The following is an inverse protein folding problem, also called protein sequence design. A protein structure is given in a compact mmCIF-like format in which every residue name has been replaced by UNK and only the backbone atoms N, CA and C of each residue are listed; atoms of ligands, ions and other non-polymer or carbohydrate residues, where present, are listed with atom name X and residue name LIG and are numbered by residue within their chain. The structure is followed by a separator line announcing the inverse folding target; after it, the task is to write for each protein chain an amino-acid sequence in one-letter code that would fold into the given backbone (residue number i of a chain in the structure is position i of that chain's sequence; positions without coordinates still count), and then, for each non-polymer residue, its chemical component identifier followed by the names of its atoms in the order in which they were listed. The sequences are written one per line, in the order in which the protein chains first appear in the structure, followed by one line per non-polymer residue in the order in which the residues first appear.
data_IF_151995553921
#
_entry.id   IF_151995553921
#
_cell.length_a   1.000
_cell.length_b   1.000
_cell.length_c   1.000
_cell.angle_alpha   90.00
_cell.angle_beta   90.00
_cell.angle_gamma   90.00
#
_symmetry.space_group_name_H-M   'P 1'
#
loop_
_entity.id
_entity.type
_entity.pdbx_description
1 polymer ?
#
# COMPACT_ATOMS: atom_id res chain seq x y z
N UNK A 1 -1.45 -7.83 -20.12
CA UNK A 1 -2.33 -9.11 -19.45
C UNK A 1 -1.99 -9.92 -18.75
N UNK A 2 -0.19 -10.19 -18.68
CA UNK A 2 0.58 -10.89 -17.64
C UNK A 2 0.01 -10.57 -16.53
N UNK A 3 -0.15 -9.48 -15.84
CA UNK A 3 -0.64 -8.93 -14.48
C UNK A 3 -1.59 -9.65 -13.78
N UNK A 4 -2.69 -9.80 -14.70
CA UNK A 4 -4.09 -10.51 -14.52
C UNK A 4 -3.97 -12.17 -14.38
N UNK A 5 -3.07 -12.79 -15.28
CA UNK A 5 -2.53 -14.35 -15.47
C UNK A 5 -1.59 -14.59 -13.59
N UNK A 6 -0.95 -13.80 -13.60
CA UNK A 6 -0.38 -14.17 -12.33
C UNK A 6 -0.92 -13.54 -10.80
N UNK A 7 -1.89 -12.67 -10.82
CA UNK A 7 -3.23 -12.54 -10.06
C UNK A 7 -3.84 -13.64 -9.58
N UNK A 8 -4.30 -14.23 -10.97
CA UNK A 8 -5.28 -15.49 -11.46
C UNK A 8 -4.50 -16.76 -10.71
N UNK A 9 -3.36 -16.99 -10.66
CA UNK A 9 -2.25 -17.77 -10.72
C UNK A 9 -1.97 -18.37 -8.63
N UNK A 10 -2.48 -17.41 -8.24
CA UNK A 10 -2.71 -17.61 -7.13
C UNK A 10 -1.62 -16.65 -5.68
N UNK A 11 -0.77 -15.96 -6.54
CA UNK A 11 0.58 -15.57 -6.47
C UNK A 11 0.30 -13.96 -5.43
N UNK A 12 -0.56 -13.49 -5.25
CA UNK A 12 -1.10 -12.66 -4.26
C UNK A 12 -0.18 -13.14 -2.53
N UNK A 13 -1.53 -14.53 -2.42
CA UNK A 13 -0.96 -14.70 -0.62
C UNK A 13 0.07 -15.07 -0.86
N UNK A 14 1.38 -15.55 -1.41
CA UNK A 14 2.83 -15.87 -1.33
C UNK A 14 3.89 -15.04 -0.96
N UNK A 15 3.19 -13.53 -1.95
CA UNK A 15 3.44 -12.14 -1.74
C UNK A 15 3.39 -11.79 -0.37
N UNK A 16 2.24 -11.80 0.12
CA UNK A 16 1.68 -11.60 1.57
C UNK A 16 2.52 -12.07 2.67
N UNK A 17 2.34 -13.40 2.52
CA UNK A 17 3.75 -14.15 3.18
C UNK A 17 4.95 -13.70 3.39
N UNK A 18 5.72 -13.36 2.31
CA UNK A 18 6.88 -12.50 2.30
C UNK A 18 6.81 -11.53 2.68
N UNK A 19 6.05 -10.62 2.30
CA UNK A 19 6.00 -9.36 3.32
C UNK A 19 5.88 -9.49 4.82
N UNK A 20 5.26 -10.23 5.64
CA UNK A 20 5.00 -10.81 6.84
C UNK A 20 5.85 -11.45 7.72
N UNK A 21 6.55 -12.43 7.04
CA UNK A 21 8.02 -13.64 7.29
C UNK A 21 9.27 -13.29 6.60
N UNK A 22 9.49 -12.51 5.44
CA UNK A 22 10.46 -12.87 4.81
C UNK A 22 11.20 -11.32 5.15
N UNK A 23 12.66 -11.89 5.42
CA UNK A 23 14.01 -11.06 5.09
C UNK A 23 13.62 -9.19 4.92
N UNK A 24 14.23 -8.81 4.88
CA UNK A 24 14.28 -7.13 5.03
C UNK A 24 14.15 -6.89 2.87
N UNK A 25 15.03 -7.79 2.42
CA UNK A 25 15.36 -7.80 0.82
C UNK A 25 14.01 -8.14 0.49
N UNK A 26 13.48 -9.50 0.74
CA UNK A 26 12.24 -10.49 0.09
C UNK A 26 11.01 -9.25 0.44
N UNK A 27 10.77 -8.45 1.96
CA UNK A 27 9.56 -7.80 1.93
C UNK A 27 9.67 -6.69 0.68
N UNK A 28 11.12 -5.82 0.29
CA UNK A 28 11.23 -4.87 -0.40
C UNK A 28 10.86 -5.60 -1.81
N UNK A 29 11.05 -6.64 -2.25
CA UNK A 29 10.85 -7.13 -3.71
C UNK A 29 8.81 -7.31 -3.90
N UNK A 30 8.95 -8.05 -3.07
CA UNK A 30 6.89 -8.37 -2.53
C UNK A 30 6.35 -7.05 -2.80
N UNK A 31 6.80 -5.94 -1.67
CA UNK A 31 5.62 -4.94 -1.76
C UNK A 31 5.82 -4.21 -3.43
N UNK A 32 7.11 -4.27 -4.11
CA UNK A 32 7.59 -3.70 -5.61
C UNK A 32 6.54 -4.84 -6.35
N UNK A 33 6.78 -6.02 -6.16
CA UNK A 33 5.10 -6.72 -6.63
C UNK A 33 3.71 -6.69 -7.09
N UNK A 34 3.68 -5.98 -5.20
CA UNK A 34 2.32 -6.15 -5.26
C UNK A 34 1.96 -4.42 -5.69
N UNK A 35 2.95 -3.62 -5.79
CA UNK A 35 2.54 -2.69 -6.89
C UNK A 35 2.42 -2.32 -7.82
N UNK A 36 3.11 -3.70 -8.54
CA UNK A 36 3.40 -3.88 -9.86
C UNK A 36 2.09 -4.38 -10.87
N UNK A 37 1.42 -5.36 -9.54
CA UNK A 37 0.51 -6.36 -10.04
C UNK A 37 -0.96 -4.93 -9.74
N UNK A 38 -0.96 -4.03 -8.83
CA UNK A 38 -2.32 -3.29 -8.65
C UNK A 38 -1.96 -2.11 -9.98
N UNK A 39 -1.28 -1.97 -10.16
CA UNK A 39 -0.70 -0.91 -11.34
C UNK A 39 -1.71 -1.39 -12.51
N UNK A 40 -2.65 -0.16 -13.06
CA UNK A 40 -3.25 -0.27 -13.96
C UNK A 40 -4.54 -1.69 -14.44
N UNK A 41 -4.65 -2.01 -13.04
CA UNK A 41 -5.83 -3.04 -12.33
C UNK A 41 -6.70 -3.21 -11.23
N UNK A 42 -7.87 -2.46 -11.69
CA UNK A 42 -8.99 -2.10 -10.90
C UNK A 42 -8.87 -3.65 -9.81
N UNK A 43 -9.30 -4.79 -10.89
CA UNK A 43 -9.83 -5.77 -10.31
C UNK A 43 -8.52 -6.67 -9.09
N UNK A 44 -7.49 -6.48 -9.70
CA UNK A 44 -6.17 -6.60 -8.58
C UNK A 44 -6.33 -5.68 -7.70
N UNK A 45 -6.46 -4.64 -7.61
CA UNK A 45 -6.33 -3.82 -5.94
C UNK A 45 -7.64 -4.18 -5.11
N UNK A 46 -8.50 -4.89 -5.70
CA UNK A 46 -9.60 -5.30 -4.36
C UNK A 46 -9.00 -6.89 -4.36
N UNK A 47 -8.32 -7.39 -4.76
CA UNK A 47 -7.80 -9.27 -4.68
C UNK A 47 -6.92 -8.90 -3.51
N UNK A 48 -6.01 -7.99 -3.62
CA UNK A 48 -5.33 -7.58 -2.93
C UNK A 48 -5.66 -6.90 -1.40
N UNK A 49 -6.46 -6.15 -1.91
CA UNK A 49 -6.88 -5.74 -0.60
C UNK A 49 -7.53 -6.86 0.41
N UNK A 50 -8.51 -7.46 -0.33
CA UNK A 50 -9.35 -9.03 0.16
C UNK A 50 -8.87 -9.90 1.02
N UNK A 51 -7.11 -9.91 0.45
CA UNK A 51 -5.90 -11.08 0.84
C UNK A 51 -5.37 -10.36 1.93
N UNK A 52 -5.77 -9.29 2.63
CA UNK A 52 -5.02 -8.56 3.81
C UNK A 52 -3.92 -8.20 3.47
N UNK A 53 -3.43 -7.37 2.63
CA UNK A 53 -2.14 -7.10 2.19
C UNK A 53 -1.73 -5.51 2.91
N UNK A 54 -2.78 -4.83 3.36
CA UNK A 54 -2.85 -3.49 3.56
C UNK A 54 -1.91 -3.62 5.30
N UNK A 55 -2.46 -3.94 5.99
CA UNK A 55 -1.60 -4.14 7.32
C UNK A 55 -0.18 -4.23 7.16
N UNK A 56 0.44 -5.20 6.66
CA UNK A 56 1.50 -5.56 5.77
C UNK A 56 2.56 -4.53 5.29
N UNK A 57 1.66 -3.86 4.47
CA UNK A 57 2.07 -2.80 3.59
C UNK A 57 2.41 -1.53 4.86
N UNK A 58 1.34 -1.08 5.90
CA UNK A 58 1.37 0.06 6.49
C UNK A 58 2.67 -0.45 7.74
N UNK A 59 2.61 -1.62 8.09
CA UNK A 59 4.18 -2.08 8.52
C UNK A 59 5.72 -1.60 8.21
N UNK A 60 5.64 -2.06 6.64
CA UNK A 60 6.37 -1.74 5.88
C UNK A 60 6.95 0.03 5.53
N UNK A 61 6.22 0.55 6.10
CA UNK A 61 6.30 2.08 6.16
C UNK A 61 7.40 2.19 7.55
N UNK A 62 7.09 1.88 8.36
CA UNK A 62 7.89 1.92 9.54
C UNK A 62 9.12 1.24 9.84
N UNK A 63 8.84 0.05 9.78
CA UNK A 63 10.24 -0.86 9.52
C UNK A 63 10.69 -1.07 8.46
N UNK A 64 10.81 -1.20 7.47
CA UNK A 64 10.94 -1.11 5.77
C UNK A 64 12.42 -0.24 5.99
N UNK A 65 13.11 -0.41 4.60
CA UNK A 65 14.44 0.08 4.40
C UNK A 65 13.52 1.37 3.34
N UNK A 66 14.52 2.33 3.52
CA UNK A 66 13.77 3.72 2.65
C UNK A 66 13.37 2.98 1.06
N UNK A 67 13.70 2.37 0.39
CA UNK A 67 13.55 1.85 -0.94
C UNK A 67 11.85 0.82 -0.38
N UNK A 68 12.10 0.11 0.88
CA UNK A 68 10.35 -0.55 1.21
C UNK A 68 9.64 -0.12 1.11
N UNK A 69 9.76 1.31 2.16
CA UNK A 69 9.04 2.38 2.49
C UNK A 69 8.53 2.83 1.21
N UNK A 70 9.15 3.25 0.33
CA UNK A 70 8.87 3.94 -1.27
C UNK A 70 7.94 2.87 -1.89
N UNK A 71 8.12 1.85 -1.85
CA UNK A 71 7.29 1.04 -2.62
C UNK A 71 5.82 0.14 -1.72
N UNK A 72 5.87 0.38 -0.50
CA UNK A 72 4.84 0.21 0.39
C UNK A 72 3.85 1.30 0.52
N UNK A 73 4.52 2.44 0.26
CA UNK A 73 3.58 4.02 -0.03
C UNK A 73 2.95 3.60 -1.71
N UNK A 74 3.75 3.29 -2.56
CA UNK A 74 3.41 2.87 -4.51
C UNK A 74 2.22 2.19 -4.41
N UNK A 75 2.28 1.01 -3.85
CA UNK A 75 1.13 -0.10 -3.64
C UNK A 75 0.26 0.56 -2.67
N UNK A 76 0.08 0.75 -1.59
CA UNK A 76 -0.97 1.63 -0.69
C UNK A 76 -1.63 2.78 -1.38
N UNK A 77 -0.63 3.58 -2.38
CA UNK A 77 -1.31 4.83 -3.60
C UNK A 77 -2.19 4.30 -4.66
N UNK A 78 -1.63 3.28 -5.10
CA UNK A 78 -2.23 2.74 -6.36
C UNK A 78 -3.59 1.81 -5.08
N UNK A 79 -3.53 1.48 -3.87
CA UNK A 79 -5.11 0.35 -3.35
C UNK A 79 -6.02 1.46 -3.64
N UNK A 80 -5.61 3.00 -3.13
CA UNK A 80 -6.62 4.06 -2.61
C UNK A 80 -7.32 4.59 -3.63
N UNK A 81 -6.32 4.81 -5.18
CA UNK A 81 -6.92 5.58 -6.16
C UNK A 81 -8.29 5.26 -6.47
N UNK A 82 -8.80 4.65 -6.78
CA UNK A 82 -10.08 3.69 -7.15
C UNK A 82 -11.38 3.04 -6.33
N UNK A 83 -10.95 3.28 -4.61
CA UNK A 83 -11.73 2.09 -3.68
C UNK A 83 -12.15 2.76 -2.83
N UNK A 84 -12.94 2.90 -2.32
CA UNK A 84 -13.02 3.64 -1.06
C UNK A 84 -13.48 2.75 0.18
N UNK A 85 -13.43 1.28 -0.05
CA UNK A 85 -13.49 0.07 0.67
C UNK A 85 -11.42 0.57 1.62
N UNK A 86 -11.32 0.02 0.89
CA UNK A 86 -9.58 0.12 0.91
C UNK A 86 -9.09 1.78 1.23
N UNK A 87 -9.55 2.99 1.17
CA UNK A 87 -9.17 4.37 1.59
C UNK A 87 -9.21 3.96 2.91
N UNK A 88 -10.86 3.88 3.42
CA UNK A 88 -11.26 3.41 4.64
C UNK A 88 -10.12 2.36 5.42
N UNK A 89 -9.96 0.64 4.60
CA UNK A 89 -9.29 0.02 5.54
C UNK A 89 -7.96 0.72 5.54
N UNK A 90 -7.12 1.33 4.44
CA UNK A 90 -5.40 2.11 4.87
C UNK A 90 -5.48 2.61 5.59
N UNK A 91 -6.50 3.62 5.93
CA UNK A 91 -7.01 4.57 7.26
C UNK A 91 -6.56 4.06 9.07
N UNK A 92 -7.71 2.75 8.54
CA UNK A 92 -8.03 2.08 10.25
C UNK A 92 -6.41 1.19 10.35
N UNK A 93 -5.93 0.65 9.58
CA UNK A 93 -4.50 0.31 9.46
C UNK A 93 -3.17 1.47 10.08
N UNK A 94 -3.81 2.42 10.75
CA UNK A 94 -3.18 3.28 11.13
C UNK A 94 -1.99 4.14 9.80
N UNK A 95 -2.21 4.03 8.69
CA UNK A 95 -0.95 4.79 7.94
C UNK A 95 -0.76 5.98 7.56
N UNK A 96 -1.79 6.59 8.59
CA UNK A 96 -1.45 8.29 8.04
C UNK A 96 -0.19 8.44 8.62
N UNK A 97 0.13 8.24 10.11
CA UNK A 97 1.04 8.86 11.04
C UNK A 97 2.44 8.20 9.94
N UNK A 98 2.54 7.06 9.54
CA UNK A 98 3.65 6.73 8.92
C UNK A 98 3.80 7.27 7.56
N UNK A 99 2.92 8.01 6.71
CA UNK A 99 3.08 8.47 5.46
C UNK A 99 3.23 9.64 5.74
N UNK A 100 2.79 10.59 6.59
CA UNK A 100 2.83 12.06 7.40
C UNK A 100 4.66 12.21 7.80
N UNK A 101 5.51 10.80 8.32
CA UNK A 101 6.67 10.66 8.65
C UNK A 101 7.38 10.47 7.52
N UNK A 102 6.65 9.61 6.13
CA UNK A 102 7.54 9.84 4.95
C UNK A 102 7.55 10.83 4.16
N UNK A 103 6.62 12.01 3.90
CA UNK A 103 6.57 13.24 3.85
C UNK A 103 7.90 14.07 4.06
N UNK A 104 8.45 13.51 5.26
CA UNK A 104 9.51 14.71 5.87
C UNK A 104 11.53 14.14 5.54
N UNK A 105 11.05 12.09 5.66
CA UNK A 105 12.15 11.70 5.90
C UNK A 105 12.13 10.97 4.81
N UNK A 106 11.31 10.90 4.22
CA UNK A 106 11.33 9.98 2.55
C UNK A 106 12.41 10.35 1.74
N UNK A 107 12.66 9.67 0.49
CA UNK A 107 13.02 9.68 -1.16
C UNK A 107 12.21 10.33 -1.73
N UNK A 108 12.50 11.65 -2.73
CA UNK A 108 11.62 11.89 -3.62
C UNK A 108 10.23 11.91 -3.73
N UNK A 109 10.41 9.99 -4.55
CA UNK A 109 9.53 9.31 -4.96
C UNK A 109 8.64 8.97 -3.51
N UNK A 110 9.17 8.48 -2.64
CA UNK A 110 8.77 7.87 -1.61
C UNK A 110 7.71 9.32 -0.77
N UNK A 111 8.03 10.37 -0.96
CA UNK A 111 7.16 11.65 -0.52
C UNK A 111 6.10 11.78 -1.58
N UNK A 112 6.27 11.62 -3.03
CA UNK A 112 5.35 11.99 -3.87
C UNK A 112 4.33 11.03 -3.69
N UNK A 113 4.86 9.36 -3.63
CA UNK A 113 3.63 8.66 -2.94
C UNK A 113 2.40 8.76 -1.88
N UNK A 114 3.91 9.26 -0.66
CA UNK A 114 2.69 9.73 0.40
C UNK A 114 2.17 10.77 0.29
N UNK A 115 2.33 11.68 -0.88
CA UNK A 115 1.05 12.75 -1.00
C UNK A 115 0.19 12.41 -1.13
N UNK A 116 0.24 11.52 -2.58
CA UNK A 116 -0.75 11.15 -3.55
C UNK A 116 -1.71 10.01 -2.44
N UNK A 117 -1.08 9.12 -1.84
CA UNK A 117 -1.68 8.36 -0.65
C UNK A 117 -2.69 8.86 0.03
N UNK A 118 -1.92 10.06 0.54
CA UNK A 118 -2.78 10.75 1.82
C UNK A 118 -4.25 11.65 1.10
N UNK A 119 -3.98 12.21 -0.64
CA UNK A 119 -4.34 13.13 -0.90
C UNK A 119 -6.00 11.92 -1.15
N UNK A 120 -5.89 10.97 -1.90
CA UNK A 120 -6.95 10.31 -2.39
C UNK A 120 -7.86 9.29 -0.53
N UNK A 121 -6.77 9.62 0.51
CA UNK A 121 -7.26 9.20 1.60
C UNK A 121 -7.86 10.93 2.61
N UNK A 122 -7.73 11.77 2.19
CA UNK A 122 -8.60 13.15 2.64
C UNK A 122 -9.91 13.47 1.89
N UNK A 123 -9.90 13.04 0.95
CA UNK A 123 -11.10 13.43 -0.06
C UNK A 123 -12.05 13.16 0.04
N UNK A 124 -12.55 12.38 0.90
CA UNK A 124 -13.78 12.04 1.71
C UNK A 124 -13.89 12.16 3.27
N UNK A 125 -12.97 13.24 3.97
CA UNK A 125 -13.03 13.47 5.21
C UNK A 125 -14.06 14.33 5.63
N UNK A 126 -14.43 14.92 4.70
CA UNK A 126 -15.83 15.74 5.20
C UNK A 126 -17.02 15.24 5.85
N UNK A 127 -16.83 14.42 6.00
CA UNK A 127 -18.05 13.46 6.82
C UNK A 127 -18.09 12.61 8.42
N UNK A 128 -16.65 12.26 8.93
CA UNK A 128 -16.41 11.52 10.22
C UNK A 128 -15.30 11.80 10.85
N UNK A 129 -14.39 12.99 11.09
CA UNK A 129 -13.53 13.19 11.81
C UNK A 129 -13.42 14.15 12.95
N UNK A 130 -14.65 14.89 13.15
CA UNK A 130 -14.67 16.16 14.04
C UNK A 130 -14.90 15.03 15.88
N UNK A 131 -14.62 13.98 15.72
CA UNK A 131 -14.90 13.32 17.42
C UNK A 131 -13.57 12.62 17.56
N UNK A 132 -12.25 13.29 17.99
CA UNK A 132 -11.61 13.30 19.08
C UNK A 132 -11.12 14.54 19.40
#
# INVERSE_FOLDING_TARGET
HNKVAIAKAGAISPLINLLTSGTAGAKKYAAGAIWNLAADNDKNTVKIAQADAIPPLVKLLTSGTAFAKANAAGALRILAVHNDINRVAIVEAGAIPPLVNLLSSGTADAKEYAAAALWYCWCKKTCCWCTL
#
